data_IF_911422686305
#
_entry.id   IF_911422686305
#
_cell.length_a   1.000
_cell.length_b   1.000
_cell.length_c   1.000
_cell.angle_alpha   90.00
_cell.angle_beta   90.00
_cell.angle_gamma   90.00
#
_symmetry.space_group_name_H-M   'P 1'
#
loop_
_entity.id
_entity.type
_entity.pdbx_description
1 polymer ?
#
# COMPACT_ATOMS: atom_id res chain seq x y z
N UNK A 1 -13.41 19.84 8.58
CA UNK A 1 -13.18 20.03 9.75
C UNK A 1 -11.89 21.04 10.62
N UNK A 2 -12.32 21.69 11.65
CA UNK A 2 -11.92 22.73 12.14
C UNK A 2 -10.91 22.42 13.58
N UNK A 3 -9.94 23.07 13.15
CA UNK A 3 -8.43 22.83 14.08
C UNK A 3 -8.09 23.94 15.10
N UNK A 4 -8.44 23.64 16.39
CA UNK A 4 -7.67 24.66 17.60
C UNK A 4 -5.96 24.05 17.31
N UNK A 5 -5.14 25.33 17.41
CA UNK A 5 -3.43 25.30 17.49
C UNK A 5 -3.55 25.74 18.80
N UNK A 6 -2.34 24.99 19.37
CA UNK A 6 -1.55 26.04 20.77
C UNK A 6 -0.13 26.18 20.37
N UNK A 7 0.30 27.11 20.75
CA UNK A 7 1.44 27.26 21.19
C UNK A 7 1.76 28.15 22.38
N UNK A 8 2.85 27.60 23.21
CA UNK A 8 3.22 27.43 24.72
C UNK A 8 1.57 27.51 25.39
N UNK A 9 1.44 28.79 25.62
CA UNK A 9 -0.31 28.87 26.68
C UNK A 9 -0.76 30.04 25.37
N UNK A 10 -1.08 30.29 24.49
CA UNK A 10 -1.86 31.06 23.79
C UNK A 10 -2.51 29.97 22.53
N UNK A 11 -3.81 30.35 22.61
CA UNK A 11 -3.94 29.37 21.80
C UNK A 11 -5.02 29.92 20.16
N UNK A 12 -5.27 29.47 19.10
CA UNK A 12 -5.52 29.77 18.28
C UNK A 12 -6.55 29.34 17.58
N UNK A 13 -7.84 30.03 16.27
CA UNK A 13 -8.57 28.96 15.40
C UNK A 13 -9.74 29.15 16.08
N UNK A 14 -10.70 28.80 15.62
CA UNK A 14 -10.53 27.35 15.08
C UNK A 14 -10.10 27.59 13.25
N UNK A 15 -9.57 26.96 12.82
CA UNK A 15 -8.88 27.14 11.53
C UNK A 15 -9.09 25.48 10.52
N UNK A 16 -9.38 26.09 9.23
CA UNK A 16 -9.23 24.54 8.40
C UNK A 16 -8.34 24.26 7.96
N UNK A 17 -7.95 23.04 7.40
CA UNK A 17 -6.82 22.19 7.42
C UNK A 17 -6.33 23.12 5.91
N UNK A 18 -7.37 23.82 5.33
CA UNK A 18 -6.43 24.49 3.96
C UNK A 18 -5.52 25.41 4.48
N UNK A 19 -6.20 26.31 5.48
CA UNK A 19 -5.50 27.71 6.58
C UNK A 19 -4.13 27.14 7.02
N UNK A 20 -4.79 25.89 8.08
CA UNK A 20 -3.33 25.35 8.38
C UNK A 20 -2.55 25.07 7.76
N UNK A 21 -2.26 24.58 6.44
CA UNK A 21 -1.34 23.93 5.92
C UNK A 21 -0.50 25.53 5.25
N UNK A 22 -1.65 26.28 5.02
CA UNK A 22 -1.31 27.83 4.43
C UNK A 22 -0.34 28.23 5.38
N UNK A 23 -0.51 28.54 6.86
CA UNK A 23 0.29 29.00 7.86
C UNK A 23 1.64 28.21 8.05
N UNK A 24 1.19 27.01 8.14
CA UNK A 24 2.58 25.87 8.27
C UNK A 24 3.16 26.52 6.97
N UNK A 25 3.39 26.54 5.56
CA UNK A 25 4.18 26.73 4.89
C UNK A 25 4.59 28.22 5.10
N UNK A 26 3.92 29.15 5.30
CA UNK A 26 4.58 30.56 5.56
C UNK A 26 5.26 30.92 6.82
N UNK A 27 5.64 29.62 7.69
CA UNK A 27 6.53 29.91 8.51
C UNK A 27 5.21 30.83 10.15
N UNK A 28 4.01 30.61 9.92
CA UNK A 28 3.25 31.50 10.82
C UNK A 28 3.14 30.60 12.00
N UNK A 29 3.31 29.23 11.42
CA UNK A 29 2.74 28.31 12.53
C UNK A 29 4.24 27.29 12.83
N UNK A 30 4.51 26.44 13.73
CA UNK A 30 5.62 26.09 13.92
C UNK A 30 5.28 24.41 13.65
N UNK A 31 6.12 23.63 12.90
CA UNK A 31 6.16 22.34 13.05
C UNK A 31 5.95 20.70 14.22
N UNK A 32 6.14 22.07 15.84
CA UNK A 32 6.29 21.79 16.86
C UNK A 32 4.57 22.43 17.73
N UNK A 33 3.99 22.93 17.04
CA UNK A 33 2.78 23.94 17.71
C UNK A 33 1.74 22.43 17.78
N UNK A 34 0.94 22.47 19.10
CA UNK A 34 0.14 21.93 19.02
C UNK A 34 -0.88 22.04 18.29
N UNK A 35 -2.02 21.07 17.90
CA UNK A 35 -3.24 20.98 17.39
C UNK A 35 -4.14 19.77 16.98
N UNK A 36 -5.36 20.18 17.77
CA UNK A 36 -6.45 19.19 17.65
C UNK A 36 -7.57 19.42 16.60
N UNK A 37 -8.17 18.48 16.09
CA UNK A 37 -9.59 18.45 15.96
C UNK A 37 -10.94 19.08 17.02
N UNK A 38 -12.11 19.73 16.61
CA UNK A 38 -12.38 20.52 17.39
C UNK A 38 -13.20 19.02 18.17
N UNK A 39 -13.74 18.80 19.54
CA UNK A 39 -14.22 17.64 20.00
C UNK A 39 -13.04 16.64 20.21
N UNK A 40 -12.11 17.01 19.75
CA UNK A 40 -10.57 16.12 20.83
C UNK A 40 -9.71 16.72 21.61
N UNK A 41 -9.15 15.76 22.52
CA UNK A 41 -8.60 16.38 23.74
C UNK A 41 -7.27 15.65 23.71
N UNK A 42 -7.11 15.31 22.30
CA UNK A 42 -5.89 14.46 22.39
C UNK A 42 -5.27 15.53 21.60
N UNK A 43 -4.13 16.56 21.90
CA UNK A 43 -3.11 17.22 20.87
C UNK A 43 -2.15 16.70 20.43
N UNK A 44 -1.99 16.49 18.78
CA UNK A 44 -1.08 16.31 18.08
C UNK A 44 0.19 17.80 17.69
N UNK A 45 1.13 17.16 16.79
CA UNK A 45 1.83 18.66 16.54
C UNK A 45 1.35 18.98 15.37
N UNK A 46 1.24 19.84 14.90
CA UNK A 46 1.22 20.61 13.16
C UNK A 46 2.03 19.47 12.46
N UNK A 47 2.79 19.54 12.34
CA UNK A 47 4.03 18.70 11.24
C UNK A 47 3.16 17.22 11.45
N UNK A 48 2.79 16.68 12.42
CA UNK A 48 2.29 14.90 12.31
C UNK A 48 0.51 15.16 11.58
N UNK A 49 -0.25 16.42 11.92
CA UNK A 49 -1.12 16.51 11.35
C UNK A 49 -1.45 16.76 9.47
N UNK A 50 -0.16 17.62 9.17
CA UNK A 50 -0.15 17.58 7.86
C UNK A 50 0.68 16.31 6.88
N UNK A 51 1.93 15.84 8.09
CA UNK A 51 2.15 14.42 7.68
C UNK A 51 1.17 13.48 6.86
N UNK A 52 0.23 13.22 8.15
CA UNK A 52 -0.80 12.12 8.25
C UNK A 52 -1.88 12.51 6.75
N UNK A 53 -1.90 13.69 6.54
CA UNK A 53 -3.06 14.44 5.65
C UNK A 53 -2.30 14.33 4.06
N UNK A 54 -0.64 14.45 3.84
CA UNK A 54 0.09 14.33 2.62
C UNK A 54 0.01 12.82 1.75
N UNK A 55 -0.68 11.81 2.44
CA UNK A 55 -0.73 10.30 1.89
C UNK A 55 0.76 9.66 1.87
N UNK A 56 1.03 8.66 2.01
CA UNK A 56 2.25 7.78 2.07
C UNK A 56 3.04 8.45 0.95
N UNK A 57 4.77 8.61 1.64
CA UNK A 57 5.84 8.53 0.59
C UNK A 57 5.82 8.20 -0.82
N UNK A 58 5.01 6.97 -1.04
CA UNK A 58 4.69 6.62 -2.30
C UNK A 58 3.81 6.99 -3.16
N UNK A 59 2.50 7.67 -2.65
CA UNK A 59 1.75 8.61 -3.26
C UNK A 59 0.35 7.29 -3.52
N UNK A 60 0.27 6.24 -2.46
CA UNK A 60 -0.27 5.07 -2.61
C UNK A 60 0.27 4.14 -3.43
N UNK A 61 1.04 4.51 -4.05
CA UNK A 61 1.53 3.57 -5.44
C UNK A 61 2.50 2.59 -4.97
N UNK A 62 3.30 2.33 -4.33
CA UNK A 62 3.89 0.91 -3.71
C UNK A 62 2.88 0.71 -2.54
N UNK A 63 2.21 -0.78 -2.33
CA UNK A 63 1.70 -1.23 -1.31
C UNK A 63 2.59 -1.59 -0.05
N UNK A 64 3.67 -0.96 0.47
CA UNK A 64 4.74 -1.37 1.33
C UNK A 64 4.08 -2.01 2.77
N UNK A 65 2.49 -1.29 2.91
CA UNK A 65 1.85 -1.95 4.43
C UNK A 65 1.23 -3.15 3.68
N UNK A 66 1.08 -3.76 2.96
CA UNK A 66 0.81 -4.58 2.27
C UNK A 66 1.66 -5.75 1.37
N UNK A 67 2.33 -6.27 2.78
CA UNK A 67 3.50 -7.34 1.93
C UNK A 67 3.35 -8.41 1.35
N UNK A 68 1.48 -9.32 1.21
CA UNK A 68 1.51 -10.20 0.54
C UNK A 68 1.55 -9.48 -1.27
N UNK A 69 0.68 -8.58 -0.68
CA UNK A 69 0.10 -7.91 -2.49
C UNK A 69 1.26 -7.54 -2.89
N UNK A 70 2.88 -7.22 -2.38
CA UNK A 70 3.99 -6.68 -2.62
C UNK A 70 4.54 -7.73 -3.25
N UNK A 71 4.96 -8.68 -2.29
CA UNK A 71 5.64 -9.76 -3.07
C UNK A 71 4.62 -10.55 -4.16
N UNK A 72 3.40 -10.95 -4.40
CA UNK A 72 2.61 -11.44 -5.21
C UNK A 72 2.90 -10.63 -6.62
N UNK A 73 2.99 -9.35 -6.62
CA UNK A 73 3.55 -8.82 -7.77
C UNK A 73 5.08 -9.01 -8.16
N UNK A 74 6.30 -9.00 -7.07
CA UNK A 74 7.49 -9.85 -7.38
C UNK A 74 7.85 -10.69 -7.91
N UNK A 75 7.33 -11.87 -7.41
CA UNK A 75 6.81 -13.09 -7.90
C UNK A 75 6.51 -13.19 -8.97
N UNK A 76 5.03 -12.79 -9.39
CA UNK A 76 4.44 -12.79 -10.99
C UNK A 76 5.33 -12.44 -11.70
N UNK A 77 6.22 -11.20 -11.69
CA UNK A 77 7.54 -10.96 -12.70
C UNK A 77 8.42 -11.96 -12.36
N UNK A 78 9.29 -12.10 -11.28
CA UNK A 78 9.96 -13.43 -11.39
C UNK A 78 9.28 -15.05 -12.52
N UNK A 79 8.01 -15.06 -12.14
CA UNK A 79 7.29 -16.48 -12.96
C UNK A 79 7.47 -16.12 -14.07
N UNK A 80 7.96 -15.28 -14.84
CA UNK A 80 8.03 -15.23 -16.62
C UNK A 80 9.08 -15.47 -17.29
N UNK A 81 10.36 -15.34 -15.99
CA UNK A 81 11.48 -16.25 -16.24
C UNK A 81 11.56 -17.77 -15.96
N UNK A 82 12.26 -18.71 -17.19
CA UNK A 82 11.72 -19.40 -17.93
C UNK A 82 11.92 -20.55 -16.49
N UNK A 83 11.54 -22.13 -16.37
CA UNK A 83 12.53 -22.89 -15.28
C UNK A 83 12.28 -22.24 -14.27
N UNK A 84 12.99 -20.95 -13.59
CA UNK A 84 12.61 -21.06 -12.19
C UNK A 84 11.55 -20.28 -11.77
N UNK A 85 10.50 -19.78 -13.11
CA UNK A 85 9.46 -19.22 -12.94
C UNK A 85 8.41 -20.19 -12.08
N UNK A 86 8.02 -21.29 -12.63
CA UNK A 86 7.07 -22.22 -12.36
C UNK A 86 7.25 -22.38 -10.50
N UNK A 87 8.30 -21.72 -10.05
CA UNK A 87 8.45 -21.92 -8.49
C UNK A 87 7.74 -20.86 -7.61
N UNK A 88 7.82 -19.54 -8.69
CA UNK A 88 7.40 -18.27 -8.25
C UNK A 88 6.14 -17.84 -8.91
N UNK A 89 5.44 -19.16 -9.84
CA UNK A 89 4.04 -18.63 -10.64
C UNK A 89 3.20 -18.95 -9.00
N UNK A 90 3.30 -20.16 -8.49
CA UNK A 90 2.46 -20.49 -7.65
C UNK A 90 1.73 -20.12 -6.24
N UNK A 91 3.56 -19.32 -5.60
CA UNK A 91 3.13 -18.87 -4.31
C UNK A 91 2.65 -17.29 -4.70
N UNK A 92 2.78 -16.39 -5.85
CA UNK A 92 2.22 -15.58 -6.27
C UNK A 92 1.07 -15.24 -6.20
N UNK A 93 0.27 -16.41 -6.98
CA UNK A 93 -1.17 -16.50 -6.84
C UNK A 93 -1.85 -16.18 -5.32
N UNK A 94 -1.30 -17.47 -4.54
CA UNK A 94 -1.93 -17.23 -3.18
C UNK A 94 -1.43 -16.13 -2.72
N UNK A 95 -0.51 -15.45 -2.62
CA UNK A 95 0.30 -14.30 -2.05
C UNK A 95 -1.00 -13.51 -2.61
N UNK A 96 -1.34 -13.32 -3.84
CA UNK A 96 -1.83 -12.16 -4.56
C UNK A 96 -3.45 -12.35 -3.78
N UNK A 97 -3.63 -13.19 -3.50
CA UNK A 97 -5.29 -13.60 -2.98
C UNK A 97 -5.24 -13.12 -0.96
N UNK A 98 -4.13 -13.41 -0.40
CA UNK A 98 -3.89 -12.94 0.43
C UNK A 98 -3.73 -11.53 0.81
N UNK A 99 -3.07 -10.79 -0.83
CA UNK A 99 -2.78 -9.35 -0.41
C UNK A 99 -4.27 -8.61 -0.86
N UNK A 100 -5.17 -9.29 -1.62
CA UNK A 100 -6.59 -8.85 -1.44
C UNK A 100 -7.55 -8.78 -0.44
N UNK A 101 -7.58 -9.79 0.30
CA UNK A 101 -8.03 -9.86 1.09
C UNK A 101 -7.57 -8.87 2.93
N UNK A 102 -6.73 -8.92 2.09
CA UNK A 102 -5.42 -7.81 3.17
C UNK A 102 -6.12 -6.64 2.98
N UNK A 103 -5.79 -5.91 1.80
CA UNK A 103 -6.66 -4.57 1.42
C UNK A 103 -7.70 -4.82 1.27
N UNK A 104 -9.04 -5.84 1.59
CA UNK A 104 -10.32 -5.66 1.84
C UNK A 104 -10.65 -5.53 3.30
N UNK A 105 -10.02 -5.92 4.36
CA UNK A 105 -9.52 -5.84 5.64
C UNK A 105 -9.23 -4.29 6.07
N UNK A 106 -8.20 -4.32 5.88
CA UNK A 106 -7.17 -2.58 6.02
C UNK A 106 -7.64 -1.89 4.90
N UNK A 107 -8.51 -1.05 4.40
CA UNK A 107 -8.52 -0.46 3.15
C UNK A 107 -6.87 0.78 3.65
N UNK A 108 -6.61 1.01 4.06
CA UNK A 108 -5.45 1.94 4.31
C UNK A 108 -4.33 1.59 3.66
N UNK A 109 -3.87 0.05 4.02
CA UNK A 109 -2.81 -0.74 3.35
C UNK A 109 -2.85 -1.07 1.64
N UNK A 110 -3.98 -0.48 1.30
CA UNK A 110 -3.60 -0.42 -0.45
C UNK A 110 -3.71 -2.00 -1.09
N UNK A 111 -2.93 -1.70 -2.23
CA UNK A 111 -2.30 -2.76 -2.82
C UNK A 111 -3.36 -3.61 -3.88
N UNK A 112 -4.16 -3.10 -4.47
CA UNK A 112 -5.11 -4.06 -5.04
C UNK A 112 -5.20 -4.59 -6.53
N UNK A 113 -4.29 -3.41 -6.76
CA UNK A 113 -3.75 -3.91 -8.40
C UNK A 113 -2.21 -4.26 -8.61
N UNK A 114 -1.65 -4.49 -7.30
CA UNK A 114 -0.30 -6.08 -7.22
C UNK A 114 -0.62 -6.82 -7.06
N UNK A 115 -1.88 -7.19 -6.46
CA UNK A 115 -2.52 -8.26 -5.75
C UNK A 115 -3.21 -8.88 -6.66
N UNK A 116 -3.62 -8.30 -7.57
CA UNK A 116 -4.84 -9.14 -9.02
C UNK A 116 -3.66 -8.63 -9.93
N UNK A 117 -2.07 -8.35 -10.22
CA UNK A 117 -1.29 -8.80 -11.07
C UNK A 117 -0.67 -10.08 -10.26
N UNK A 118 -0.35 -10.15 -9.16
CA UNK A 118 0.02 -11.59 -8.51
C UNK A 118 -1.16 -12.79 -8.97
N UNK A 119 -2.46 -12.67 -9.02
CA UNK A 119 -3.65 -13.55 -9.09
C UNK A 119 -3.44 -13.73 -10.48
N UNK A 120 -3.97 -12.54 -11.59
CA UNK A 120 -3.94 -13.55 -12.48
C UNK A 120 -2.38 -14.13 -13.42
N UNK A 121 -1.42 -13.23 -13.29
CA UNK A 121 0.43 -13.17 -14.17
C UNK A 121 0.39 -14.91 -13.34
N UNK A 122 0.04 -14.96 -11.71
CA UNK A 122 0.83 -16.55 -11.14
C UNK A 122 -0.44 -17.15 -11.77
N UNK A 123 -1.63 -16.79 -11.59
CA UNK A 123 -2.24 -18.14 -12.03
C UNK A 123 -2.63 -18.72 -13.53
N UNK A 124 -2.51 -17.63 -14.78
CA UNK A 124 -1.69 -17.52 -16.11
C UNK A 124 -0.69 -19.02 -16.04
N UNK A 125 0.30 -18.02 -15.72
CA UNK A 125 1.92 -18.71 -15.64
C UNK A 125 1.97 -20.63 -14.73
N UNK A 126 1.24 -20.29 -14.01
CA UNK A 126 1.08 -21.84 -12.97
C UNK A 126 0.33 -22.71 -14.47
N UNK A 127 -0.53 -22.13 -15.01
CA UNK A 127 -1.28 -23.20 -15.63
C UNK A 127 -0.59 -23.98 -17.04
N UNK A 128 0.25 -22.56 -17.57
CA UNK A 128 1.10 -23.17 -18.49
C UNK A 128 1.94 -24.05 -18.21
N UNK A 129 2.63 -23.35 -17.34
CA UNK A 129 3.89 -24.27 -16.67
C UNK A 129 3.48 -26.18 -16.33
N UNK A 130 2.31 -25.80 -15.55
CA UNK A 130 1.58 -27.53 -15.61
C UNK A 130 1.01 -28.06 -17.15
N UNK A 131 0.67 -27.45 -18.26
CA UNK A 131 0.17 -27.55 -19.34
C UNK A 131 1.85 -28.12 -20.05
N UNK A 132 2.78 -27.29 -19.65
CA UNK A 132 3.99 -27.66 -20.49
C UNK A 132 4.25 -28.84 -19.95
N UNK A 133 4.37 -29.04 -19.02
CA UNK A 133 5.12 -30.38 -18.32
C UNK A 133 3.95 -31.43 -18.55
N UNK A 134 3.27 -31.62 -18.40
CA UNK A 134 1.85 -32.64 -19.27
C UNK A 134 2.54 -33.06 -20.34
N UNK A 135 2.63 -32.28 -20.99
CA UNK A 135 2.74 -32.45 -22.74
C UNK A 135 4.33 -33.33 -22.62
N UNK A 136 5.46 -32.78 -21.88
CA UNK A 136 6.72 -33.06 -22.16
C UNK A 136 6.44 -34.83 -21.44
N UNK A 137 5.81 -35.09 -20.51
CA UNK A 137 5.73 -36.20 -19.84
C UNK A 137 5.11 -36.88 -20.64
N UNK A 138 4.02 -36.97 -21.35
CA UNK A 138 2.71 -37.59 -22.79
C UNK A 138 4.44 -38.41 -23.53
N UNK A 139 4.87 -36.88 -24.13
CA UNK A 139 5.87 -36.95 -25.26
C UNK A 139 6.67 -38.27 -24.63
N UNK A 140 7.63 -37.98 -23.41
CA UNK A 140 8.36 -38.99 -22.93
C UNK A 140 8.00 -40.83 -22.75
N UNK A 141 6.44 -40.44 -22.31
CA UNK A 141 6.43 -41.84 -22.05
C UNK A 141 5.30 -42.32 -23.26
N UNK A 142 5.07 -41.75 -24.92
CA UNK A 142 4.88 -41.98 -25.94
C UNK A 142 6.38 -42.40 -26.91
N UNK A 143 7.54 -42.41 -26.28
CA UNK A 143 8.84 -42.69 -26.95
C UNK A 143 9.15 -44.15 -26.83
#
# INVERSE_FOLDING_TARGET
>A
MVYTIQRHTEQYGPYDITQVRAMAQTGQLLATDLVWPQGSNTPTTVAALLQGLQGDATGGLIPYKNGPALTAYYLAVAALIPVFGFFCAIPAFFLGLKGLKKAKLEPHVRGQVHAWIGVVVGGLLTLGYLIGIAFIVIALVRR
#
